data_IF_156656551154
#
_entry.id   IF_156656551154
#
_cell.length_a   1.000
_cell.length_b   1.000
_cell.length_c   1.000
_cell.angle_alpha   90.00
_cell.angle_beta   90.00
_cell.angle_gamma   90.00
#
_symmetry.space_group_name_H-M   'P 1'
#
loop_
_entity.id
_entity.type
_entity.pdbx_description
1 polymer ?
#
# COMPACT_ATOMS: atom_id res chain seq x y z
N UNK A 1 -18.84 -10.26 -0.30
CA UNK A 1 -17.92 -9.62 0.95
C UNK A 1 -18.59 -8.50 1.36
N UNK A 2 -17.85 -8.07 2.53
CA UNK A 2 -18.46 -7.05 3.02
C UNK A 2 -17.74 -5.82 2.92
N UNK A 3 -17.04 -5.18 1.80
CA UNK A 3 -16.35 -4.58 1.07
C UNK A 3 -15.82 -3.37 2.07
N UNK A 4 -16.95 -2.42 2.26
CA UNK A 4 -17.04 -1.88 2.94
C UNK A 4 -16.49 -1.32 4.65
N UNK A 5 -16.60 -2.35 4.80
CA UNK A 5 -15.69 -2.81 6.73
C UNK A 5 -14.16 -3.10 7.24
N UNK A 6 -13.70 -4.16 6.08
CA UNK A 6 -12.38 -4.51 5.58
C UNK A 6 -11.48 -3.65 5.39
N UNK A 7 -11.52 -2.66 4.49
CA UNK A 7 -10.78 -1.36 4.43
C UNK A 7 -10.73 -0.36 5.49
N UNK A 8 -11.71 -0.03 6.14
CA UNK A 8 -12.08 0.71 7.52
C UNK A 8 -11.32 0.33 8.51
N UNK A 9 -11.52 -1.21 9.01
CA UNK A 9 -10.67 -1.43 10.18
C UNK A 9 -9.09 -1.63 9.89
N UNK A 10 -8.43 -2.01 8.74
CA UNK A 10 -7.02 -1.88 8.13
C UNK A 10 -6.73 -0.29 8.14
N UNK A 11 -7.71 0.63 8.03
CA UNK A 11 -6.88 2.20 7.49
C UNK A 11 -6.74 2.61 9.32
N UNK A 12 -7.57 1.96 10.22
CA UNK A 12 -7.98 2.73 11.60
C UNK A 12 -6.52 1.92 12.05
N UNK A 13 -6.22 1.00 12.20
CA UNK A 13 -4.87 0.04 12.97
C UNK A 13 -3.94 0.30 12.44
N UNK A 14 -3.46 1.04 11.26
CA UNK A 14 -2.51 1.45 10.26
C UNK A 14 -2.40 3.12 11.09
N UNK A 15 -3.57 4.11 11.11
CA UNK A 15 -3.59 5.21 11.80
C UNK A 15 -3.34 5.18 13.46
N UNK A 16 -3.72 4.62 13.60
CA UNK A 16 -3.51 4.25 15.16
C UNK A 16 -1.92 3.67 15.65
N UNK A 17 -1.76 2.62 14.82
CA UNK A 17 0.16 2.94 14.83
C UNK A 17 1.30 4.25 14.27
N UNK A 18 0.43 4.63 13.07
CA UNK A 18 1.34 5.92 12.93
C UNK A 18 1.32 7.23 13.90
N UNK A 19 0.29 7.11 14.55
CA UNK A 19 -0.08 8.15 15.62
C UNK A 19 1.08 8.07 16.77
N UNK A 20 0.94 6.47 17.21
CA UNK A 20 1.64 6.36 18.63
C UNK A 20 3.38 6.01 17.89
N UNK A 21 3.56 6.23 16.44
CA UNK A 21 5.23 6.07 16.53
C UNK A 21 5.84 7.98 15.84
N UNK A 22 4.84 8.50 16.21
CA UNK A 22 5.30 9.64 16.10
C UNK A 22 5.26 10.01 14.35
N UNK A 23 4.51 9.44 13.55
CA UNK A 23 4.87 9.29 11.58
C UNK A 23 3.38 9.19 11.21
N UNK A 24 2.88 10.06 11.67
CA UNK A 24 1.60 10.37 10.80
C UNK A 24 1.72 11.45 9.24
N UNK A 25 2.04 12.09 9.85
CA UNK A 25 2.55 12.66 8.09
C UNK A 25 2.88 12.11 7.16
N UNK A 26 4.43 11.34 7.20
CA UNK A 26 5.01 10.58 6.42
C UNK A 26 4.11 9.33 6.00
N UNK A 27 3.42 8.82 6.66
CA UNK A 27 2.51 7.65 6.82
C UNK A 27 1.07 8.21 5.36
N UNK A 28 0.98 9.27 6.13
CA UNK A 28 -0.03 9.75 5.15
C UNK A 28 0.02 10.25 3.64
N UNK A 29 1.76 10.67 3.77
CA UNK A 29 1.95 10.86 2.25
C UNK A 29 2.86 9.97 1.20
N UNK A 30 2.84 8.57 2.28
CA UNK A 30 3.14 7.46 1.80
C UNK A 30 1.64 6.75 1.45
N UNK A 31 1.01 6.71 1.71
CA UNK A 31 -0.33 6.07 1.28
C UNK A 31 -1.04 7.01 -0.19
N UNK A 32 -0.88 8.20 -0.17
CA UNK A 32 -0.90 9.39 -1.10
C UNK A 32 -0.13 8.74 -2.39
N UNK A 33 0.65 8.41 -1.98
CA UNK A 33 1.56 7.73 -3.02
C UNK A 33 0.96 6.64 -3.44
N UNK A 34 1.60 5.27 -2.63
CA UNK A 34 0.48 4.55 -2.92
C UNK A 34 -0.72 4.50 -3.85
N UNK A 35 -1.82 5.39 -3.22
CA UNK A 35 -3.19 5.38 -4.16
C UNK A 35 -2.83 5.53 -5.59
N UNK A 36 -1.60 6.77 -6.02
CA UNK A 36 -1.42 7.35 -6.99
C UNK A 36 -1.05 6.04 -7.83
N UNK A 37 0.07 5.29 -7.47
CA UNK A 37 0.69 4.75 -8.39
C UNK A 37 -0.27 3.15 -8.67
N UNK A 38 -0.76 2.85 -7.72
CA UNK A 38 -2.03 2.01 -7.84
C UNK A 38 -3.04 2.49 -8.43
N UNK A 39 -3.05 3.63 -9.06
CA UNK A 39 -4.49 4.34 -9.96
C UNK A 39 -4.10 4.36 -11.56
N UNK A 40 -2.52 3.82 -11.59
CA UNK A 40 -1.71 3.85 -13.12
C UNK A 40 -2.47 2.55 -13.74
N UNK A 41 -2.70 2.56 -14.86
CA UNK A 41 -3.20 1.52 -15.91
C UNK A 41 -1.94 0.28 -15.69
N UNK A 42 -1.26 0.68 -16.15
CA UNK A 42 -0.12 -0.39 -15.90
C UNK A 42 0.09 -0.89 -14.95
N UNK A 43 -0.09 -0.57 -13.14
CA UNK A 43 0.62 -1.02 -12.25
C UNK A 43 -1.20 -1.99 -11.59
N UNK A 44 -2.52 -1.48 -12.65
CA UNK A 44 -3.67 -2.46 -12.09
C UNK A 44 -3.68 -3.61 -13.44
N UNK A 45 -3.44 -3.59 -14.37
CA UNK A 45 -2.78 -4.55 -15.04
C UNK A 45 -1.27 -5.30 -14.63
N UNK A 46 -0.60 -5.42 -14.55
CA UNK A 46 0.17 -6.23 -13.89
C UNK A 46 -0.44 -7.15 -12.18
N UNK A 47 -1.37 -6.31 -11.27
CA UNK A 47 -2.38 -6.82 -10.20
C UNK A 47 -3.58 -7.54 -10.42
N UNK A 48 -3.90 -7.43 -11.33
CA UNK A 48 -5.29 -7.84 -12.18
C UNK A 48 -4.48 -9.14 -13.13
N UNK A 49 -3.50 -9.29 -13.45
CA UNK A 49 -2.70 -10.50 -13.97
C UNK A 49 -2.60 -11.42 -13.86
N UNK A 50 -3.84 -12.72 -13.76
CA UNK A 50 -3.61 -14.06 -13.20
C UNK A 50 -2.08 -14.93 -13.64
N UNK A 51 -1.67 -14.50 -14.36
CA UNK A 51 -0.46 -15.14 -14.64
C UNK A 51 0.77 -14.90 -13.84
N UNK A 52 0.68 -13.54 -13.94
CA UNK A 52 2.06 -13.25 -12.30
C UNK A 52 1.49 -13.87 -11.40
N UNK A 53 2.22 -14.68 -10.72
CA UNK A 53 2.44 -15.41 -9.19
C UNK A 53 2.60 -14.07 -8.06
N UNK A 54 1.61 -14.07 -6.72
CA UNK A 54 1.58 -13.59 -5.91
C UNK A 54 2.96 -12.98 -5.29
N UNK A 55 3.73 -14.10 -5.32
CA UNK A 55 5.25 -13.83 -5.06
C UNK A 55 5.87 -12.62 -6.00
N UNK A 56 5.69 -12.76 -7.21
CA UNK A 56 6.19 -12.09 -8.30
C UNK A 56 5.56 -10.76 -8.08
N UNK A 57 4.22 -10.52 -8.02
CA UNK A 57 3.76 -8.61 -7.51
C UNK A 57 4.07 -8.41 -6.39
N UNK A 58 4.34 -9.21 -5.48
CA UNK A 58 4.84 -8.75 -4.18
C UNK A 58 6.80 -8.10 -4.63
N UNK A 59 7.34 -8.37 -5.39
CA UNK A 59 8.45 -8.16 -5.89
C UNK A 59 8.68 -6.75 -6.61
N UNK A 60 7.61 -7.02 -7.45
CA UNK A 60 7.10 -5.53 -8.42
C UNK A 60 7.02 -4.35 -7.35
N UNK A 61 5.85 -4.88 -6.62
CA UNK A 61 5.53 -3.55 -5.45
C UNK A 61 6.34 -3.18 -4.63
N UNK A 62 7.18 -4.07 -4.19
CA UNK A 62 8.51 -3.99 -3.72
C UNK A 62 9.69 -2.96 -4.44
N UNK A 63 9.79 -3.17 -5.12
CA UNK A 63 10.61 -2.00 -6.24
C UNK A 63 10.24 -0.93 -6.41
N UNK A 64 8.95 -0.81 -6.53
CA UNK A 64 8.11 0.59 -6.97
C UNK A 64 8.01 1.44 -6.00
N UNK A 65 8.34 1.17 -5.02
CA UNK A 65 7.97 1.73 -3.42
C UNK A 65 9.52 1.64 -2.76
N UNK A 66 10.63 0.71 -2.87
CA UNK A 66 11.62 0.49 -2.17
C UNK A 66 12.66 2.19 -1.87
N UNK A 67 12.45 2.97 -3.14
CA UNK A 67 12.89 4.00 -3.41
C UNK A 67 12.21 5.21 -2.50
N UNK A 68 11.20 4.94 -2.11
CA UNK A 68 10.21 6.50 -2.10
C UNK A 68 9.36 6.29 -0.45
N UNK A 69 9.16 4.83 0.22
CA UNK A 69 8.34 5.06 1.37
C UNK A 69 9.14 4.61 2.40
N UNK A 70 8.61 4.95 3.64
CA UNK A 70 9.02 4.74 5.22
C UNK A 70 9.24 3.46 5.44
N UNK A 71 10.23 3.12 6.00
CA UNK A 71 9.71 1.17 6.50
C UNK A 71 8.50 0.86 7.60
N UNK A 72 7.99 1.80 7.55
CA UNK A 72 6.71 1.36 8.55
C UNK A 72 5.52 0.48 7.84
N UNK A 73 5.69 1.57 6.73
CA UNK A 73 4.45 1.42 5.59
C UNK A 73 4.87 -0.26 4.72
N UNK A 74 6.61 -0.52 4.74
CA UNK A 74 6.61 -1.57 4.45
C UNK A 74 6.80 -3.02 5.24
N UNK A 75 6.25 -2.77 6.38
CA UNK A 75 6.76 -3.76 7.08
C UNK A 75 5.07 -4.92 7.40
#
# INVERSE_FOLDING_TARGET
MNDSKIPVRYSRALFDLALEQDSLDRVYENMRLILNVCSMKEVKQILDNPVISSAKRGEILKALFESNIEPLTMK
#
